data_IF_018237894684
#
_entry.id   IF_018237894684
#
_cell.length_a   1.000
_cell.length_b   1.000
_cell.length_c   1.000
_cell.angle_alpha   90.00
_cell.angle_beta   90.00
_cell.angle_gamma   90.00
#
_symmetry.space_group_name_H-M   'P 1'
#
loop_
_entity.id
_entity.type
_entity.pdbx_description
1 polymer ?
#
# COMPACT_ATOMS: atom_id res chain seq x y z
N UNK A 1 12.96 14.73 4.19
CA UNK A 1 13.22 13.62 4.81
C UNK A 1 12.16 13.52 6.15
N UNK A 2 11.06 12.71 6.17
CA UNK A 2 10.54 12.22 6.96
C UNK A 2 10.96 12.50 8.63
N UNK A 3 10.61 12.99 9.31
CA UNK A 3 10.69 13.12 11.28
C UNK A 3 9.71 12.37 11.98
N UNK A 4 9.33 11.60 12.89
CA UNK A 4 9.00 11.48 13.60
C UNK A 4 8.35 12.39 14.43
N UNK A 5 7.06 12.77 15.02
CA UNK A 5 6.05 13.54 15.69
C UNK A 5 6.38 12.96 17.42
N UNK A 6 7.08 13.62 18.09
CA UNK A 6 7.01 13.29 19.03
C UNK A 6 6.21 14.29 20.47
N UNK A 7 5.66 15.81 20.08
CA UNK A 7 5.21 16.40 20.87
C UNK A 7 3.09 16.06 20.95
N UNK A 8 3.41 15.66 22.68
CA UNK A 8 2.44 15.06 23.09
C UNK A 8 0.33 15.66 22.37
N UNK A 9 0.80 16.73 22.23
CA UNK A 9 -0.26 17.92 21.72
C UNK A 9 -0.35 17.56 19.87
N UNK A 10 0.23 17.58 19.28
CA UNK A 10 1.02 17.13 17.29
C UNK A 10 0.32 15.57 17.50
N UNK A 11 0.73 14.41 18.44
CA UNK A 11 0.49 13.33 18.19
C UNK A 11 -1.24 13.02 18.55
N UNK A 12 -1.86 14.06 19.50
CA UNK A 12 -3.03 13.70 20.45
C UNK A 12 -4.10 14.11 18.75
N UNK A 13 -3.72 15.35 17.77
CA UNK A 13 -4.05 16.05 17.00
C UNK A 13 -4.07 15.09 15.84
N UNK A 14 -3.08 14.47 15.13
CA UNK A 14 -2.96 13.56 14.64
C UNK A 14 -3.99 12.38 14.81
N UNK A 15 -3.62 11.45 15.92
CA UNK A 15 -4.86 10.83 16.12
C UNK A 15 -6.10 10.95 16.42
N UNK A 16 -6.87 12.12 16.33
CA UNK A 16 -7.92 12.65 16.21
C UNK A 16 -8.46 12.86 14.48
N UNK A 17 -7.59 13.06 14.06
CA UNK A 17 -7.35 13.13 12.23
C UNK A 17 -7.51 11.73 11.63
N UNK A 18 -6.46 11.43 11.87
CA UNK A 18 -7.42 9.46 11.90
C UNK A 18 -8.51 9.07 11.74
N UNK A 19 -8.89 9.14 13.37
CA UNK A 19 -10.39 9.01 13.63
C UNK A 19 -11.63 9.83 12.69
N UNK A 20 -10.90 10.79 12.62
CA UNK A 20 -11.91 11.45 11.47
C UNK A 20 -11.96 11.39 10.26
N UNK A 21 -10.47 10.77 9.67
CA UNK A 21 -10.68 10.25 8.18
C UNK A 21 -11.38 8.99 8.03
N UNK A 22 -11.33 8.09 8.63
CA UNK A 22 -12.08 6.72 9.08
C UNK A 22 -13.31 7.19 9.31
N UNK A 23 -13.89 7.67 9.90
CA UNK A 23 -15.55 8.29 10.26
C UNK A 23 -16.22 7.79 9.24
N UNK A 24 -16.17 9.03 7.81
CA UNK A 24 -17.46 8.85 6.89
C UNK A 24 -17.61 7.24 6.24
N UNK A 25 -16.46 6.38 6.72
CA UNK A 25 -16.51 4.71 5.86
C UNK A 25 -17.45 3.82 7.03
N UNK A 26 -18.20 4.11 8.05
CA UNK A 26 -18.47 3.97 8.82
C UNK A 26 -19.90 3.37 8.88
N UNK A 27 -20.13 2.50 8.32
CA UNK A 27 -21.55 2.43 7.98
C UNK A 27 -22.14 1.40 9.37
N UNK A 28 -21.52 0.58 10.07
CA UNK A 28 -21.95 0.52 11.59
C UNK A 28 -20.91 -0.03 12.81
N UNK A 29 -21.55 -0.04 13.83
CA UNK A 29 -20.59 -0.57 14.97
C UNK A 29 -21.49 -2.06 15.72
N UNK A 30 -20.29 -3.35 15.48
CA UNK A 30 -20.34 -4.38 16.00
C UNK A 30 -20.02 -4.99 17.31
N UNK A 31 -20.81 -4.94 18.27
CA UNK A 31 -20.24 -5.82 19.23
C UNK A 31 -19.56 -7.16 19.38
N UNK A 32 -18.13 -7.42 19.48
CA UNK A 32 -17.26 -8.55 19.11
C UNK A 32 -16.48 -8.50 20.58
N UNK A 33 -15.84 -9.81 20.75
CA UNK A 33 -14.56 -9.98 21.77
C UNK A 33 -13.45 -9.87 21.00
N UNK A 34 -12.30 -8.99 21.04
CA UNK A 34 -11.14 -8.57 20.73
C UNK A 34 -10.02 -9.51 21.15
N UNK A 35 -9.73 -10.51 20.82
CA UNK A 35 -8.29 -11.78 21.37
C UNK A 35 -7.21 -10.49 20.91
N UNK A 36 -6.10 -10.72 22.52
CA UNK A 36 -5.15 -10.17 22.50
C UNK A 36 -4.56 -11.37 22.76
N UNK A 37 -2.98 -11.33 22.79
CA UNK A 37 -1.71 -12.55 23.54
C UNK A 37 -2.47 -12.62 24.95
N UNK A 38 -2.93 -13.50 25.70
CA UNK A 38 -3.57 -13.32 27.10
C UNK A 38 -4.65 -13.20 27.56
N UNK A 39 -5.09 -12.29 26.73
CA UNK A 39 -6.42 -11.66 26.99
C UNK A 39 -7.28 -11.25 26.06
N UNK A 40 -8.99 -11.21 26.58
CA UNK A 40 -10.11 -11.08 25.23
C UNK A 40 -10.51 -9.81 26.15
N UNK A 41 -10.95 -9.10 24.73
CA UNK A 41 -11.65 -7.36 25.00
C UNK A 41 -13.07 -7.74 24.12
N UNK A 42 -14.62 -6.77 25.47
CA UNK A 42 -15.17 -7.07 24.54
C UNK A 42 -15.15 -5.90 24.56
N UNK A 43 -15.33 -5.15 23.06
CA UNK A 43 -15.52 -3.81 22.45
C UNK A 43 -16.76 -3.71 21.47
N UNK A 44 -16.88 -2.24 20.99
CA UNK A 44 -17.66 -2.54 19.81
C UNK A 44 -16.79 -1.79 18.54
N UNK A 45 -16.48 -2.36 17.57
CA UNK A 45 -15.58 -2.34 16.35
C UNK A 45 -16.22 -1.31 15.44
N UNK A 46 -16.07 -0.41 14.55
CA UNK A 46 -16.53 0.01 13.74
C UNK A 46 -16.81 -0.51 12.10
N UNK A 47 -16.92 -1.00 11.37
CA UNK A 47 -17.25 -1.69 10.40
C UNK A 47 -17.36 -0.52 9.53
N UNK A 48 -16.47 -0.18 8.73
CA UNK A 48 -16.05 0.52 7.13
C UNK A 48 -16.06 -0.51 5.93
N UNK A 49 -17.65 -0.30 5.34
CA UNK A 49 -18.20 -1.49 4.37
C UNK A 49 -17.70 -1.09 3.07
N UNK A 50 -17.33 -0.33 2.50
CA UNK A 50 -16.38 0.25 1.02
C UNK A 50 -15.03 -0.43 0.98
N UNK A 51 -14.14 0.18 2.19
CA UNK A 51 -12.79 -0.10 2.04
C UNK A 51 -12.39 -1.31 2.75
N UNK A 52 -13.54 -2.25 3.39
CA UNK A 52 -13.73 -3.67 3.81
C UNK A 52 -12.44 -4.27 4.72
N UNK A 53 -12.85 -3.28 5.66
CA UNK A 53 -11.81 -3.09 7.30
C UNK A 53 -13.11 -2.59 8.31
N UNK A 54 -12.53 -3.34 9.11
CA UNK A 54 -13.27 -3.10 10.80
C UNK A 54 -12.11 -2.29 11.72
N UNK A 55 -12.27 -1.14 12.33
CA UNK A 55 -11.13 -0.73 13.39
C UNK A 55 -11.53 -0.53 14.48
N UNK A 56 -11.40 -0.74 15.58
CA UNK A 56 -11.12 -0.31 16.82
C UNK A 56 -9.97 0.76 17.38
N UNK A 57 -10.50 1.87 18.17
CA UNK A 57 -9.02 2.98 18.87
C UNK A 57 -9.62 3.00 20.33
N UNK A 58 -8.59 2.91 20.93
CA UNK A 58 -8.69 2.85 22.35
C UNK A 58 -7.16 3.78 23.13
N UNK A 59 -7.53 4.48 24.35
CA UNK A 59 -6.40 5.42 24.42
C UNK A 59 -5.79 4.31 25.56
N UNK A 60 -4.86 4.24 25.91
CA UNK A 60 -3.94 3.45 27.24
C UNK A 60 -3.27 5.01 27.57
N UNK A 61 -3.68 5.36 28.91
CA UNK A 61 -3.61 6.56 29.27
C UNK A 61 -2.06 6.50 29.43
N UNK A 62 -0.98 7.14 29.57
CA UNK A 62 0.54 7.08 29.77
C UNK A 62 1.35 6.37 29.05
N UNK A 63 0.50 6.08 27.94
CA UNK A 63 1.31 4.78 26.96
C UNK A 63 1.19 5.38 25.49
N UNK A 64 0.21 4.44 25.40
CA UNK A 64 -0.57 4.31 23.62
C UNK A 64 -1.54 4.78 22.85
N UNK A 65 -2.05 5.27 21.85
CA UNK A 65 -3.24 5.12 21.50
C UNK A 65 -3.11 3.79 20.30
N UNK A 66 -4.21 2.74 20.89
CA UNK A 66 -4.28 0.97 20.46
C UNK A 66 -4.83 1.69 19.31
N UNK A 67 -4.56 1.27 17.95
CA UNK A 67 -5.21 1.21 17.02
C UNK A 67 -5.78 -0.08 16.17
N UNK A 68 -6.22 -0.91 16.20
CA UNK A 68 -6.37 -2.30 16.00
C UNK A 68 -6.91 -2.09 14.44
N UNK A 69 -7.08 -2.93 13.67
CA UNK A 69 -7.40 -3.68 12.20
C UNK A 69 -7.42 -4.71 11.70
N UNK A 70 -8.58 -5.17 10.95
CA UNK A 70 -8.97 -6.05 10.47
C UNK A 70 -9.67 -6.24 9.38
N UNK A 71 -9.76 -7.44 8.63
CA UNK A 71 -10.70 -7.47 7.52
C UNK A 71 -11.84 -8.16 7.53
N UNK A 72 -12.33 -7.78 6.61
CA UNK A 72 -13.76 -8.47 6.66
C UNK A 72 -14.94 -8.22 7.39
N UNK A 73 -16.32 -8.01 7.48
CA UNK A 73 -17.43 -7.74 8.69
C UNK A 73 -17.21 -8.80 9.67
N UNK A 74 -16.89 -8.26 11.04
CA UNK A 74 -16.81 -8.91 11.88
C UNK A 74 -18.59 -9.83 12.46
N UNK A 75 -18.37 -11.32 12.65
CA UNK A 75 -19.73 -11.33 13.24
C UNK A 75 -20.37 -10.37 14.40
N UNK A 76 -21.32 -10.47 14.96
CA UNK A 76 -21.72 -9.89 15.51
C UNK A 76 -21.55 -10.50 17.08
N UNK A 77 -21.58 -10.71 18.29
CA UNK A 77 -20.84 -11.00 19.22
C UNK A 77 -19.68 -11.96 19.11
N UNK A 78 -19.45 -12.10 18.05
CA UNK A 78 -18.09 -13.17 17.86
C UNK A 78 -16.91 -12.70 18.43
N UNK A 79 -16.41 -14.00 17.98
CA UNK A 79 -14.25 -13.37 18.39
C UNK A 79 -13.52 -13.25 16.84
N UNK A 80 -12.94 -12.02 17.36
CA UNK A 80 -11.97 -11.57 16.49
C UNK A 80 -10.74 -11.19 16.39
N UNK A 81 -9.90 -11.63 16.19
CA UNK A 81 -8.50 -10.61 15.79
C UNK A 81 -8.19 -9.96 15.15
N UNK A 82 -7.51 -9.05 15.69
CA UNK A 82 -6.59 -7.78 14.77
C UNK A 82 -5.66 -8.20 13.79
N UNK A 83 -5.79 -8.32 12.53
CA UNK A 83 -4.82 -8.41 11.18
C UNK A 83 -4.05 -7.28 11.63
N UNK A 84 -3.54 -6.08 12.33
CA UNK A 84 -2.59 -5.28 12.74
C UNK A 84 -2.86 -4.41 13.56
N UNK A 85 -2.03 -3.99 14.60
CA UNK A 85 -2.31 -2.98 15.33
C UNK A 85 -1.43 -1.71 15.09
N UNK A 86 -1.77 -0.78 14.49
CA UNK A 86 -1.09 0.28 14.42
C UNK A 86 -0.77 1.30 15.80
N UNK A 87 -0.03 0.74 16.72
CA UNK A 87 -0.12 1.45 17.95
C UNK A 87 0.81 2.72 18.07
N UNK A 88 0.22 3.71 18.54
CA UNK A 88 1.16 5.22 18.54
C UNK A 88 1.39 5.67 19.70
N UNK A 89 2.39 6.30 20.10
CA UNK A 89 2.75 6.77 21.09
C UNK A 89 1.96 8.07 21.36
N UNK A 90 1.64 7.95 23.10
CA UNK A 90 1.13 9.42 23.76
C UNK A 90 1.77 10.40 23.94
N UNK A 91 3.12 9.73 23.70
CA UNK A 91 4.09 11.18 23.77
C UNK A 91 5.47 10.47 23.85
N UNK A 92 6.18 11.31 23.51
CA UNK A 92 7.74 10.97 23.17
C UNK A 92 7.81 10.30 22.22
N UNK A 93 9.26 9.16 22.16
CA UNK A 93 9.38 8.40 21.58
C UNK A 93 9.65 6.87 22.06
N UNK A 94 9.03 6.16 21.20
CA UNK A 94 9.05 4.73 22.05
C UNK A 94 9.10 3.55 20.56
N UNK A 95 10.17 2.96 20.38
CA UNK A 95 10.55 2.42 19.36
C UNK A 95 10.36 0.63 19.27
N UNK A 96 9.56 0.73 20.71
CA UNK A 96 9.27 -0.76 20.83
C UNK A 96 7.41 -0.52 20.34
N UNK A 97 6.81 0.12 20.16
CA UNK A 97 5.53 1.17 19.33
C UNK A 97 5.97 0.63 17.92
N UNK A 98 4.96 -0.02 16.59
CA UNK A 98 5.27 -0.13 15.93
C UNK A 98 4.91 1.04 15.40
N UNK A 99 3.53 1.73 15.32
CA UNK A 99 2.94 3.00 14.50
C UNK A 99 3.94 4.39 14.89
N UNK A 100 3.61 5.44 14.13
CA UNK A 100 4.21 6.77 14.48
C UNK A 100 3.29 7.13 13.48
N UNK A 101 3.54 9.07 13.79
CA UNK A 101 3.22 9.93 12.77
C UNK A 101 4.38 10.27 12.58
N UNK A 102 4.64 10.93 11.39
CA UNK A 102 5.49 11.56 10.25
C UNK A 102 5.57 12.63 10.07
N UNK A 103 6.52 13.66 9.63
CA UNK A 103 6.03 14.74 8.80
C UNK A 103 7.24 14.88 7.81
N UNK A 104 6.68 15.53 6.68
CA UNK A 104 8.07 15.52 5.73
C UNK A 104 8.11 17.31 5.66
N UNK A 105 9.27 17.72 5.06
CA UNK A 105 9.03 18.84 4.78
C UNK A 105 8.42 20.14 4.63
N UNK A 106 7.51 19.76 4.02
CA UNK A 106 6.11 20.06 3.47
C UNK A 106 4.80 20.37 4.23
N UNK A 107 5.27 19.68 5.53
CA UNK A 107 4.61 20.07 6.56
C UNK A 107 3.22 18.85 6.22
N UNK A 108 3.27 17.72 5.61
CA UNK A 108 2.27 16.90 5.60
C UNK A 108 2.67 15.76 6.77
N UNK A 109 1.71 15.13 6.46
CA UNK A 109 1.56 14.36 8.08
C UNK A 109 1.31 12.42 7.55
N UNK A 110 2.27 11.88 7.79
CA UNK A 110 1.83 10.48 7.02
C UNK A 110 1.95 9.81 8.89
N UNK A 111 1.15 8.40 8.61
CA UNK A 111 1.08 7.24 9.32
C UNK A 111 1.93 6.19 8.55
N UNK A 112 2.66 6.25 9.30
CA UNK A 112 3.88 5.02 9.19
C UNK A 112 4.14 3.91 10.52
N UNK A 113 4.56 2.79 10.00
CA UNK A 113 5.03 2.08 10.71
C UNK A 113 5.63 0.80 10.51
N UNK A 114 6.78 0.64 11.77
CA UNK A 114 8.60 0.18 11.80
C UNK A 114 8.47 -1.44 11.15
N UNK A 115 7.29 -1.79 10.79
CA UNK A 115 8.00 -2.99 10.32
C UNK A 115 7.85 -4.82 10.81
N UNK A 116 7.85 -4.38 12.43
CA UNK A 116 7.14 -5.64 13.36
C UNK A 116 6.16 -5.61 13.45
N UNK A 117 5.37 -7.03 13.09
CA UNK A 117 3.80 -7.23 13.31
C UNK A 117 3.63 -8.25 14.35
N UNK A 118 3.10 -8.07 15.24
CA UNK A 118 2.79 -8.31 16.82
C UNK A 118 1.76 -9.39 16.57
N UNK A 119 1.16 -10.27 17.54
CA UNK A 119 -0.30 -10.86 17.76
C UNK A 119 0.44 -12.60 17.35
N UNK A 120 -1.10 -13.07 17.31
CA UNK A 120 -1.14 -14.80 17.28
C UNK A 120 0.07 -15.32 16.36
N UNK A 121 -0.76 -14.53 15.47
CA UNK A 121 0.06 -15.09 13.78
C UNK A 121 1.23 -13.51 13.41
N UNK A 122 2.15 -13.46 14.35
CA UNK A 122 3.14 -12.71 14.19
C UNK A 122 4.18 -12.72 13.33
N UNK A 123 4.45 -11.32 12.45
CA UNK A 123 5.47 -11.28 11.27
C UNK A 123 6.34 -10.60 12.03
N UNK A 124 7.70 -11.55 12.29
CA UNK A 124 9.20 -10.76 12.02
C UNK A 124 9.55 -9.40 10.82
N UNK A 125 10.42 -8.58 11.65
CA UNK A 125 10.71 -7.36 10.58
C UNK A 125 10.97 -7.52 9.61
N UNK A 126 12.40 -9.18 9.77
CA UNK A 126 13.19 -9.12 8.26
C UNK A 126 12.28 -9.92 7.64
N UNK A 127 10.76 -11.08 7.88
CA UNK A 127 10.00 -11.37 6.80
C UNK A 127 9.27 -10.16 6.10
N UNK A 128 8.80 -9.76 6.82
CA UNK A 128 8.05 -8.23 6.82
C UNK A 128 8.87 -7.49 5.33
N UNK A 129 10.00 -7.22 5.87
CA UNK A 129 10.48 -6.47 4.90
C UNK A 129 10.94 -7.44 3.50
N UNK A 130 11.13 -8.49 3.81
CA UNK A 130 11.33 -9.25 2.21
C UNK A 130 10.12 -9.20 1.39
N UNK A 131 8.88 -9.21 2.31
CA UNK A 131 7.26 -9.15 1.20
C UNK A 131 6.60 -8.09 1.30
N UNK A 132 6.52 -7.16 2.22
CA UNK A 132 5.92 -6.02 1.67
C UNK A 132 6.40 -5.18 0.69
N UNK A 133 5.46 -4.87 0.00
CA UNK A 133 5.59 -4.13 -1.41
C UNK A 133 4.62 -3.26 -1.06
N UNK A 134 5.27 -1.84 -1.07
CA UNK A 134 4.82 -0.36 -0.49
C UNK A 134 5.59 0.14 -0.34
N UNK A 135 5.80 1.39 0.05
CA UNK A 135 6.51 2.98 0.11
C UNK A 135 7.32 2.69 1.70
N UNK A 136 8.20 2.44 1.37
CA UNK A 136 9.33 2.38 2.09
C UNK A 136 9.89 4.11 2.54
N UNK A 137 10.50 4.58 3.81
CA UNK A 137 11.55 5.71 4.25
C UNK A 137 12.22 5.24 4.89
N UNK A 138 13.34 5.80 5.15
CA UNK A 138 14.32 6.17 6.39
C UNK A 138 13.57 7.41 7.01
N UNK A 139 13.31 7.42 8.22
CA UNK A 139 12.94 8.15 9.70
C UNK A 139 14.12 8.67 10.18
N UNK A 140 14.33 9.94 10.28
CA UNK A 140 14.64 10.32 12.05
C UNK A 140 13.86 9.96 13.01
N UNK A 141 14.58 9.09 14.01
CA UNK A 141 13.90 8.49 14.95
C UNK A 141 14.79 8.83 16.32
N UNK A 142 14.46 10.44 16.50
CA UNK A 142 15.61 10.56 17.12
C UNK A 142 16.92 10.98 17.00
N UNK A 143 18.29 10.44 18.06
CA UNK A 143 19.57 10.24 16.96
C UNK A 143 19.92 9.27 15.96
N UNK A 144 18.63 8.44 15.80
CA UNK A 144 19.17 7.32 14.47
C UNK A 144 17.86 7.48 13.50
N UNK A 145 18.43 6.81 12.58
CA UNK A 145 17.55 6.89 11.45
C UNK A 145 16.99 5.20 11.35
N UNK A 146 15.83 5.14 11.27
CA UNK A 146 15.19 3.75 10.90
C UNK A 146 14.09 3.75 9.51
N UNK A 147 14.31 2.15 9.33
CA UNK A 147 13.27 2.37 7.66
C UNK A 147 11.83 1.92 8.12
N UNK A 148 10.75 2.85 7.37
CA UNK A 148 9.80 2.34 8.26
C UNK A 148 8.59 2.31 7.30
N UNK A 149 7.79 1.56 6.53
CA UNK A 149 6.64 1.78 5.85
C UNK A 149 5.59 2.97 5.77
N UNK A 150 6.02 3.90 5.01
CA UNK A 150 4.79 4.99 4.67
C UNK A 150 3.54 4.41 4.21
N UNK A 151 2.39 4.76 5.36
CA UNK A 151 1.10 3.98 5.08
C UNK A 151 0.40 5.02 4.01
N UNK A 152 0.18 6.25 4.48
CA UNK A 152 -0.22 7.22 4.35
C UNK A 152 -0.31 8.62 4.45
N UNK A 153 -0.62 9.69 3.73
CA UNK A 153 -0.49 11.20 4.20
C UNK A 153 -1.85 11.37 5.27
N UNK A 154 -2.53 11.52 6.21
CA UNK A 154 -3.50 11.29 6.60
C UNK A 154 -4.59 12.80 6.37
N UNK A 155 -4.20 13.71 5.23
CA UNK A 155 -5.06 14.28 5.01
C UNK A 155 -5.34 13.77 3.34
N UNK A 156 -4.81 12.94 2.89
CA UNK A 156 -5.64 12.74 1.39
C UNK A 156 -6.68 11.90 2.05
N UNK A 157 -7.53 12.21 0.43
CA UNK A 157 -9.00 11.61 0.55
C UNK A 157 -8.81 10.18 -0.25
N UNK A 158 -7.70 9.48 0.20
CA UNK A 158 -7.66 8.31 -0.49
C UNK A 158 -6.72 7.57 0.43
N UNK A 159 -6.63 8.32 1.59
CA UNK A 159 -6.08 7.69 3.18
C UNK A 159 -6.56 6.46 3.64
N UNK A 160 -7.77 6.20 3.28
CA UNK A 160 -8.31 5.69 3.90
C UNK A 160 -8.40 4.13 3.62
N UNK A 161 -8.23 4.08 1.93
CA UNK A 161 -7.94 2.96 0.77
C UNK A 161 -6.80 2.78 1.11
N UNK A 162 -5.51 3.84 1.11
CA UNK A 162 -4.16 3.11 1.21
C UNK A 162 -3.69 2.68 2.55
N UNK A 163 -4.68 2.89 3.99
CA UNK A 163 -4.85 2.37 5.15
C UNK A 163 -5.10 0.56 4.69
N UNK A 164 -6.50 0.63 4.07
CA UNK A 164 -6.83 -0.70 3.97
C UNK A 164 -6.03 -1.80 2.98
N UNK A 165 -5.44 -1.14 2.62
CA UNK A 165 -4.66 -1.68 1.31
C UNK A 165 -3.19 -2.12 2.26
N UNK A 166 -2.86 -1.67 3.27
CA UNK A 166 -1.78 -1.71 3.92
C UNK A 166 -2.28 -2.92 5.18
N UNK A 167 -3.36 -3.27 5.64
CA UNK A 167 -4.12 -4.07 6.32
C UNK A 167 -4.12 -5.17 5.36
N UNK A 168 -4.43 -5.42 4.13
CA UNK A 168 -4.23 -6.26 3.29
C UNK A 168 -3.46 -6.82 2.96
N UNK A 169 -2.05 -5.94 2.61
CA UNK A 169 -0.62 -6.84 2.27
C UNK A 169 -0.52 -7.54 3.62
N UNK A 170 -0.50 -6.82 4.69
CA UNK A 170 -0.19 -7.78 5.91
C UNK A 170 -0.97 -8.81 6.29
N UNK A 171 -1.73 -8.84 6.07
CA UNK A 171 -2.58 -10.23 6.20
C UNK A 171 -2.06 -11.01 5.55
N UNK A 172 -2.04 -10.83 4.03
CA UNK A 172 -1.07 -11.65 3.31
C UNK A 172 -0.12 -11.62 3.36
N UNK A 173 1.00 -11.57 4.08
CA UNK A 173 2.48 -11.84 4.45
C UNK A 173 2.61 -12.86 5.64
N UNK A 174 1.16 -12.42 6.71
CA UNK A 174 0.97 -13.52 8.01
C UNK A 174 0.46 -14.69 7.19
N UNK A 175 -0.26 -14.87 6.12
CA UNK A 175 -0.45 -16.53 5.86
C UNK A 175 0.47 -17.17 4.89
N UNK A 176 1.43 -16.35 4.48
CA UNK A 176 2.89 -16.98 4.39
C UNK A 176 3.82 -17.09 4.87
N UNK A 177 3.38 -16.74 6.57
CA UNK A 177 4.03 -17.22 7.61
C UNK A 177 3.57 -18.76 8.30
N UNK A 178 2.14 -18.68 8.05
CA UNK A 178 1.47 -20.53 8.39
C UNK A 178 2.43 -21.38 7.79
N UNK A 179 2.28 -21.08 6.35
CA UNK A 179 2.88 -22.67 5.67
C UNK A 179 3.79 -22.68 6.32
N UNK A 180 4.52 -24.30 7.36
CA UNK A 180 5.83 -24.21 7.87
C UNK A 180 6.78 -25.36 6.76
N UNK A 181 6.44 -25.21 5.10
CA UNK A 181 7.40 -25.64 4.65
C UNK A 181 8.23 -24.25 4.32
N UNK A 182 9.80 -25.46 4.60
CA UNK A 182 10.79 -24.19 4.20
C UNK A 182 10.86 -24.29 2.68
N UNK A 183 10.50 -25.03 1.53
CA UNK A 183 10.72 -25.01 -0.05
C UNK A 183 9.21 -24.44 0.18
N UNK A 184 8.49 -23.81 0.33
CA UNK A 184 7.43 -23.42 0.10
C UNK A 184 7.89 -21.45 -0.09
N UNK A 185 9.06 -21.61 0.81
CA UNK A 185 9.36 -20.37 0.77
C UNK A 185 10.60 -19.52 0.42
N UNK A 186 10.76 -20.40 -1.16
CA UNK A 186 11.58 -20.49 -2.02
C UNK A 186 10.81 -20.05 -3.38
N UNK A 187 9.92 -20.58 -3.26
CA UNK A 187 9.06 -20.77 -4.48
C UNK A 187 8.07 -19.67 -4.50
N UNK A 188 7.91 -18.54 -4.61
CA UNK A 188 6.99 -17.37 -5.02
C UNK A 188 7.10 -17.81 -6.82
N UNK A 189 6.25 -18.87 -6.90
CA UNK A 189 6.14 -19.37 -8.58
C UNK A 189 5.82 -18.21 -8.59
N UNK A 190 6.36 -17.70 -9.96
CA UNK A 190 5.65 -16.25 -10.93
C UNK A 190 4.83 -16.59 -11.80
N UNK A 191 3.75 -17.58 -11.28
CA UNK A 191 2.47 -18.17 -11.91
C UNK A 191 1.12 -17.69 -11.17
N UNK A 192 1.38 -16.95 -10.12
CA UNK A 192 0.00 -16.50 -9.68
C UNK A 192 0.17 -15.02 -9.20
N UNK A 193 -0.56 -14.21 -9.64
CA UNK A 193 -0.94 -12.53 -9.75
C UNK A 193 -1.60 -13.09 -8.00
N UNK A 194 -1.07 -11.91 -7.51
CA UNK A 194 -1.17 -11.45 -5.84
C UNK A 194 -1.64 -10.35 -5.90
N UNK A 195 -2.85 -9.49 -5.88
CA UNK A 195 -2.93 -7.94 -5.56
C UNK A 195 -2.16 -7.58 -4.51
N UNK A 196 -1.88 -8.21 -3.01
CA UNK A 196 -1.34 -7.95 -2.63
C UNK A 196 0.59 -7.52 -2.04
N UNK A 197 0.92 -7.94 -3.50
CA UNK A 197 2.01 -8.08 -4.18
C UNK A 197 2.18 -6.86 -4.93
N UNK A 198 1.35 -6.20 -5.65
CA UNK A 198 1.13 -5.32 -6.44
C UNK A 198 2.46 -3.96 -5.51
N UNK A 199 3.20 -3.24 -6.60
CA UNK A 199 4.12 -1.99 -6.10
C UNK A 199 5.52 -2.26 -5.64
N UNK A 200 6.66 -1.59 -5.55
CA UNK A 200 8.11 -1.20 -5.32
C UNK A 200 8.59 -0.95 -3.85
N UNK A 201 9.24 -2.07 -3.40
CA UNK A 201 9.97 -1.15 -2.31
C UNK A 201 10.64 -0.43 -2.69
N UNK A 202 10.66 0.88 -2.33
CA UNK A 202 11.45 2.43 -2.62
C UNK A 202 11.88 3.00 -1.23
N UNK A 203 12.90 3.06 -1.44
CA UNK A 203 13.88 3.59 -0.11
C UNK A 203 14.59 4.82 -0.60
N UNK A 204 13.93 6.29 -0.57
CA UNK A 204 14.15 7.40 -0.94
C UNK A 204 14.01 8.50 -0.16
N UNK A 205 14.97 9.46 0.01
CA UNK A 205 15.18 11.10 1.10
C UNK A 205 14.25 11.92 0.02
N UNK A 206 14.11 12.03 -1.30
CA UNK A 206 13.94 12.95 -2.23
C UNK A 206 12.55 12.96 -2.85
N UNK A 207 11.85 11.66 -2.52
CA UNK A 207 10.44 11.09 -3.36
C UNK A 207 9.27 12.34 -2.39
N UNK A 208 8.00 12.37 -3.55
CA UNK A 208 6.73 12.91 -3.06
C UNK A 208 6.51 11.18 -2.23
N UNK A 209 6.15 10.91 -0.81
CA UNK A 209 5.78 10.18 -0.48
C UNK A 209 4.29 9.98 -0.91
N UNK A 210 3.31 11.06 -1.14
CA UNK A 210 1.66 11.18 -1.47
C UNK A 210 1.80 10.55 -2.72
N UNK A 211 2.25 11.01 -3.26
CA UNK A 211 2.37 10.48 -4.83
C UNK A 211 2.41 8.95 -5.15
N UNK A 212 3.50 8.42 -4.28
CA UNK A 212 4.32 7.21 -4.44
C UNK A 212 3.16 6.17 -3.41
N UNK A 213 2.05 7.11 -2.54
CA UNK A 213 1.01 5.87 -1.73
C UNK A 213 -0.26 5.95 -2.98
N UNK A 214 0.04 7.26 -3.74
CA UNK A 214 -1.32 7.17 -4.23
C UNK A 214 -1.15 6.36 -5.87
N UNK A 215 0.21 6.42 -6.35
CA UNK A 215 0.66 5.55 -7.49
C UNK A 215 0.24 4.00 -6.43
N UNK A 216 1.04 3.26 -5.49
CA UNK A 216 0.20 2.29 -5.12
C UNK A 216 -0.95 1.83 -5.34
N UNK A 217 -2.07 2.67 -5.12
CA UNK A 217 -3.38 2.48 -5.54
C UNK A 217 -4.07 2.64 -6.47
N UNK A 218 -3.36 3.23 -7.48
CA UNK A 218 -3.61 3.26 -9.01
C UNK A 218 -3.26 1.72 -9.35
N UNK A 219 -1.64 1.66 -9.15
CA UNK A 219 -1.61 0.29 -9.64
C UNK A 219 -2.72 -0.95 -9.67
N UNK A 220 -3.50 -1.36 -8.29
CA UNK A 220 -4.02 -2.04 -7.77
C UNK A 220 -5.24 -1.38 -8.51
N UNK A 221 -5.87 -0.29 -8.62
CA UNK A 221 -7.01 -0.52 -9.44
C UNK A 221 -7.03 -0.45 -11.07
N UNK A 222 -5.43 -0.11 -11.42
CA UNK A 222 -5.55 -0.68 -13.12
C UNK A 222 -5.55 -2.53 -12.92
N UNK A 223 -4.65 -3.29 -11.68
CA UNK A 223 -5.20 -4.80 -11.83
C UNK A 223 -6.50 -4.97 -11.95
N UNK A 224 -7.57 -3.96 -10.83
CA UNK A 224 -9.14 -4.55 -10.64
C UNK A 224 -9.20 -4.22 -12.33
N UNK A 225 -9.19 -3.44 -13.10
CA UNK A 225 -9.63 -2.93 -14.31
C UNK A 225 -9.43 -4.18 -15.44
N UNK A 226 -8.16 -4.28 -15.17
CA UNK A 226 -7.50 -5.42 -16.50
C UNK A 226 -8.29 -6.82 -16.33
N UNK A 227 -8.06 -6.99 -14.76
CA UNK A 227 -9.31 -8.07 -14.23
C UNK A 227 -10.56 -8.60 -15.02
N UNK A 228 -11.08 -7.23 -14.45
CA UNK A 228 -12.31 -7.22 -15.04
C UNK A 228 -12.81 -7.21 -16.52
N UNK A 229 -12.04 -6.59 -16.98
CA UNK A 229 -11.68 -7.12 -19.25
C UNK A 229 -11.23 -7.99 -19.05
N UNK A 230 -11.16 -9.20 -18.39
CA UNK A 230 -10.66 -10.55 -18.82
C UNK A 230 -8.90 -11.21 -19.14
N UNK A 231 -8.19 -9.81 -18.65
CA UNK A 231 -6.77 -10.46 -19.06
C UNK A 231 -6.42 -10.83 -18.15
N UNK A 232 -5.31 -12.18 -18.28
CA UNK A 232 -4.91 -12.62 -17.60
C UNK A 232 -3.48 -12.58 -16.47
N UNK A 233 -3.65 -12.16 -15.35
CA UNK A 233 -2.27 -11.29 -14.94
C UNK A 233 -1.27 -11.42 -14.36
N UNK A 234 -0.04 -11.66 -14.16
CA UNK A 234 1.33 -11.77 -13.36
C UNK A 234 1.39 -10.63 -12.77
N UNK A 235 2.39 -10.83 -11.84
CA UNK A 235 3.28 -9.80 -11.58
C UNK A 235 4.67 -9.68 -11.32
N UNK A 236 5.68 -9.08 -11.32
CA UNK A 236 7.06 -9.70 -11.33
C UNK A 236 7.27 -9.26 -9.45
N UNK A 237 9.10 -9.67 -9.18
CA UNK A 237 9.56 -9.71 -8.45
C UNK A 237 9.61 -8.19 -7.91
N UNK A 238 9.88 -7.24 -8.68
CA UNK A 238 9.70 -5.37 -8.85
C UNK A 238 8.14 -5.27 -7.98
N UNK A 239 7.06 -6.21 -8.35
CA UNK A 239 5.93 -5.93 -8.21
C UNK A 239 4.88 -4.74 -9.40
N UNK A 240 5.55 -5.10 -10.38
CA UNK A 240 5.23 -4.50 -11.74
C UNK A 240 4.02 -5.46 -12.38
N UNK A 241 3.03 -4.63 -12.87
CA UNK A 241 1.96 -5.75 -13.65
C UNK A 241 2.36 -5.90 -15.23
N UNK A 242 2.12 -7.13 -15.29
CA UNK A 242 2.07 -7.52 -16.69
C UNK A 242 0.52 -8.60 -17.30
N UNK A 243 -0.03 -8.67 -18.48
CA UNK A 243 -1.16 -9.22 -19.12
C UNK A 243 0.38 -10.63 -19.63
N UNK A 244 -0.79 -11.79 -19.85
CA UNK A 244 -0.26 -13.17 -20.50
C UNK A 244 -1.60 -13.46 -21.61
N UNK A 245 -0.70 -13.60 -22.94
CA UNK A 245 -1.89 -14.46 -24.07
C UNK A 245 -2.34 -15.70 -23.69
N UNK A 246 -3.46 -16.22 -24.43
CA UNK A 246 -3.52 -17.31 -24.14
C UNK A 246 -2.56 -18.43 -24.51
N UNK A 247 -1.47 -17.90 -25.04
CA UNK A 247 -0.05 -19.07 -24.62
C UNK A 247 0.78 -18.76 -23.78
N UNK A 248 0.19 -18.15 -23.07
CA UNK A 248 1.07 -17.78 -21.40
C UNK A 248 2.27 -17.17 -21.41
N UNK A 249 2.45 -16.53 -22.70
CA UNK A 249 3.35 -15.29 -22.84
C UNK A 249 3.34 -13.56 -22.60
N UNK A 250 3.92 -13.15 -22.06
CA UNK A 250 3.69 -11.48 -21.56
C UNK A 250 3.23 -10.67 -22.76
N UNK A 251 2.20 -10.57 -22.72
CA UNK A 251 1.58 -9.54 -23.81
C UNK A 251 2.06 -8.05 -23.98
N UNK A 252 1.23 -7.65 -22.43
CA UNK A 252 1.86 -6.33 -22.01
C UNK A 252 2.87 -6.20 -20.79
N UNK A 253 3.48 -5.04 -20.14
CA UNK A 253 3.84 -4.39 -19.04
C UNK A 253 3.34 -3.52 -18.37
N UNK A 254 3.11 -2.95 -17.69
CA UNK A 254 2.62 -1.66 -17.21
C UNK A 254 3.27 -1.34 -15.83
N UNK A 255 3.93 0.35 -16.30
CA UNK A 255 4.19 0.70 -15.08
C UNK A 255 3.44 1.58 -14.63
N UNK A 256 3.12 2.42 -13.35
CA UNK A 256 2.44 3.10 -13.15
C UNK A 256 3.83 4.24 -12.22
N UNK A 257 3.56 5.71 -13.21
CA UNK A 257 4.79 6.26 -12.23
C UNK A 257 3.57 7.31 -11.54
N UNK A 258 4.63 7.27 -10.05
CA UNK A 258 4.14 8.39 -9.16
C UNK A 258 3.69 9.89 -9.48
N UNK A 259 4.64 10.90 -11.06
CA UNK A 259 4.24 12.30 -10.95
C UNK A 259 4.54 12.08 -12.48
N UNK A 260 3.43 13.03 -13.07
CA UNK A 260 4.59 13.45 -14.35
C UNK A 260 5.17 14.27 -14.67
N UNK A 261 6.54 14.52 -13.51
CA UNK A 261 7.98 14.95 -13.22
C UNK A 261 9.08 14.06 -14.51
N UNK A 262 9.80 15.03 -14.90
CA UNK A 262 10.90 14.36 -15.82
C UNK A 262 11.21 13.04 -15.21
N UNK A 263 11.78 13.34 -13.81
CA UNK A 263 12.77 11.90 -13.25
C UNK A 263 11.44 10.48 -12.98
N UNK A 264 10.05 10.80 -12.73
CA UNK A 264 9.28 10.02 -12.39
C UNK A 264 9.16 9.47 -14.41
N UNK A 265 8.92 10.19 -14.81
CA UNK A 265 8.76 9.40 -15.85
C UNK A 265 9.92 9.13 -16.94
N UNK A 266 11.21 9.58 -16.57
CA UNK A 266 12.28 8.58 -17.29
C UNK A 266 12.05 7.37 -15.95
N UNK A 267 12.33 7.49 -15.08
CA UNK A 267 12.57 6.18 -14.32
C UNK A 267 11.61 5.08 -14.69
N UNK A 268 9.99 5.26 -15.21
CA UNK A 268 8.97 4.55 -15.48
C UNK A 268 9.31 3.90 -16.98
N UNK A 269 9.88 4.34 -17.92
CA UNK A 269 10.40 4.44 -18.98
C UNK A 269 11.84 3.78 -18.81
N UNK A 270 12.85 3.23 -18.29
CA UNK A 270 13.77 2.75 -17.94
C UNK A 270 13.64 1.48 -17.39
N UNK A 271 12.65 1.58 -16.33
CA UNK A 271 11.68 0.10 -15.67
C UNK A 271 11.28 -0.85 -17.29
N UNK A 272 9.94 0.13 -18.16
CA UNK A 272 9.86 -0.76 -18.86
C UNK A 272 10.45 -1.18 -20.11
N UNK A 273 11.79 -0.23 -20.29
CA UNK A 273 12.95 -1.06 -21.65
C UNK A 273 13.55 -2.14 -20.92
N UNK A 274 14.10 -2.05 -19.83
CA UNK A 274 14.63 -3.00 -19.15
C UNK A 274 14.36 -4.26 -18.59
N UNK A 275 12.78 -4.33 -18.15
CA UNK A 275 12.06 -5.38 -17.80
C UNK A 275 12.16 -5.97 -19.42
N UNK A 276 11.73 -5.25 -20.56
CA UNK A 276 11.33 -6.33 -21.98
C UNK A 276 12.23 -6.61 -22.73
N UNK A 277 13.23 -6.04 -22.41
CA UNK A 277 14.58 -6.04 -23.00
C UNK A 277 15.37 -7.79 -22.57
N UNK A 278 14.72 -8.45 -21.43
CA UNK A 278 14.64 -9.89 -21.05
C UNK A 278 14.02 -11.01 -21.56
N UNK A 279 12.47 -10.55 -22.20
CA UNK A 279 11.55 -11.06 -22.83
C UNK A 279 11.77 -11.90 -24.54
N UNK A 280 11.43 -12.85 -24.42
CA UNK A 280 11.78 -13.31 -25.67
C UNK A 280 11.27 -12.81 -26.85
N UNK A 281 9.90 -12.51 -26.16
CA UNK A 281 8.94 -11.33 -27.38
C UNK A 281 8.83 -10.08 -26.58
N UNK A 282 8.57 -9.35 -27.72
CA UNK A 282 8.57 -7.41 -27.51
C UNK A 282 6.81 -7.44 -26.59
N UNK A 283 6.53 -7.19 -25.79
CA UNK A 283 5.60 -7.04 -24.97
C UNK A 283 5.14 -6.02 -25.51
N UNK A 284 3.92 -5.24 -25.29
CA UNK A 284 3.46 -3.39 -25.52
C UNK A 284 3.65 -3.29 -24.32
N UNK A 285 4.20 -1.94 -24.25
CA UNK A 285 5.25 -1.23 -22.95
C UNK A 285 4.56 -0.13 -22.89
N UNK A 286 3.61 -0.26 -21.49
CA UNK A 286 2.08 0.66 -21.05
C UNK A 286 3.04 1.86 -19.46
N UNK A 287 2.68 3.15 -20.00
CA UNK A 287 3.17 3.81 -18.91
C UNK A 287 1.79 4.58 -18.49
N UNK A 288 1.30 4.29 -17.61
CA UNK A 288 0.38 4.74 -16.44
C UNK A 288 0.75 6.42 -16.02
N UNK A 289 0.66 7.05 -16.25
CA UNK A 289 0.90 8.84 -15.81
C UNK A 289 -0.53 9.58 -14.90
N UNK A 290 -0.15 9.72 -13.66
CA UNK A 290 -1.34 10.77 -13.26
C UNK A 290 -1.44 11.96 -14.24
N UNK A 291 -2.84 11.84 -15.06
CA UNK A 291 -3.10 13.34 -15.39
C UNK A 291 -2.19 13.06 -16.77
N UNK A 292 -2.86 14.18 -18.06
CA UNK A 292 -2.36 13.70 -19.36
C UNK A 292 -1.01 14.69 -19.23
N UNK A 293 -0.14 14.17 -20.53
CA UNK A 293 1.30 14.79 -20.94
C UNK A 293 0.94 15.02 -22.05
N UNK A 294 1.84 16.44 -22.39
CA UNK A 294 1.74 16.99 -23.62
C UNK A 294 2.04 16.19 -24.94
N UNK A 295 1.51 16.63 -26.02
CA UNK A 295 1.54 16.11 -27.52
C UNK A 295 3.12 15.11 -27.44
N UNK A 296 3.63 16.33 -27.52
CA UNK A 296 5.46 16.20 -27.69
C UNK A 296 5.77 14.75 -26.36
N UNK A 297 5.65 15.04 -25.99
CA UNK A 297 6.14 13.95 -24.63
C UNK A 297 5.43 12.73 -25.17
N UNK A 298 4.08 12.61 -25.29
CA UNK A 298 3.36 11.16 -26.18
C UNK A 298 3.89 11.05 -27.15
N UNK A 299 4.57 11.80 -28.29
CA UNK A 299 5.08 11.57 -29.55
C UNK A 299 6.69 11.01 -28.85
N UNK A 300 7.14 11.33 -28.32
CA UNK A 300 8.87 10.83 -28.02
C UNK A 300 8.85 9.63 -27.44
N UNK A 301 7.81 9.41 -26.05
CA UNK A 301 8.06 7.94 -25.89
C UNK A 301 7.45 6.64 -26.88
N UNK A 302 6.41 7.05 -27.65
CA UNK A 302 5.69 6.15 -28.73
C UNK A 302 6.60 6.15 -29.85
N UNK A 303 8.07 7.14 -29.87
CA UNK A 303 9.41 6.71 -30.72
C UNK A 303 10.14 5.42 -30.34
N UNK A 304 9.95 5.00 -28.61
CA UNK A 304 10.46 4.32 -27.56
C UNK A 304 9.84 3.04 -27.65
N UNK A 305 8.58 2.76 -28.33
CA UNK A 305 7.68 2.19 -28.31
C UNK A 305 6.98 1.66 -27.11
N UNK A 306 6.63 2.76 -26.43
CA UNK A 306 5.74 3.02 -25.12
C UNK A 306 4.90 4.01 -25.58
N UNK A 307 3.54 3.21 -25.10
CA UNK A 307 1.95 4.15 -24.96
C UNK A 307 1.96 4.80 -23.52
N UNK A 308 0.95 5.80 -23.74
CA UNK A 308 1.22 6.73 -22.24
C UNK A 308 -0.36 6.67 -21.93
N UNK A 309 -0.66 6.27 -21.08
CA UNK A 309 -2.60 6.05 -20.34
C UNK A 309 -1.96 7.47 -19.34
N UNK A 310 -3.52 8.33 -19.36
CA UNK A 310 -3.83 8.96 -18.22
C UNK A 310 -4.17 8.20 -17.44
N UNK A 311 -4.14 8.64 -16.42
CA UNK A 311 -4.77 8.03 -14.68
C UNK A 311 -5.23 9.51 -13.96
N UNK A 312 -6.64 9.31 -13.59
CA UNK A 312 -7.26 10.38 -12.62
C UNK A 312 -8.22 9.69 -12.19
N UNK A 313 -8.31 10.59 -10.85
CA UNK A 313 -8.95 9.71 -9.78
C UNK A 313 -10.34 10.59 -9.75
N UNK A 314 -11.19 9.36 -9.78
CA UNK A 314 -12.91 9.32 -9.70
C UNK A 314 -13.62 9.27 -8.24
N UNK A 315 -14.33 9.55 -7.59
CA UNK A 315 -14.69 9.36 -6.27
C UNK A 315 -13.47 8.30 -5.61
N UNK A 316 -12.37 8.37 -5.65
CA UNK A 316 -11.46 8.24 -4.87
C UNK A 316 -10.75 6.36 -5.78
N UNK A 317 -11.22 6.38 -6.99
CA UNK A 317 -10.73 5.17 -7.82
C UNK A 317 -10.17 5.95 -8.91
N UNK A 318 -9.32 4.88 -8.97
CA UNK A 318 -8.14 5.40 -10.13
C UNK A 318 -8.54 4.84 -11.65
N UNK A 319 -8.58 6.43 -12.70
CA UNK A 319 -9.74 5.67 -14.20
C UNK A 319 -8.08 6.04 -14.96
N UNK A 320 -8.57 5.08 -16.00
CA UNK A 320 -7.21 5.14 -17.21
C UNK A 320 -8.35 5.32 -18.42
N UNK A 321 -7.66 6.06 -18.80
CA UNK A 321 -8.50 6.50 -19.99
C UNK A 321 -7.80 5.91 -21.70
N UNK A 322 -8.36 5.21 -22.56
CA UNK A 322 -7.88 5.08 -23.48
C UNK A 322 -7.05 3.55 -22.80
N UNK A 323 -7.32 2.53 -21.99
CA UNK A 323 -6.68 1.25 -21.69
C UNK A 323 -7.26 0.36 -22.53
N UNK A 324 -8.67 0.11 -22.92
CA UNK A 324 -9.29 -0.82 -23.36
C UNK A 324 -8.64 -0.96 -25.43
N UNK A 325 -8.33 0.56 -25.71
CA UNK A 325 -7.61 0.54 -26.62
C UNK A 325 -6.45 0.31 -27.12
N UNK A 326 -5.67 0.37 -26.32
CA UNK A 326 -4.31 -0.19 -25.94
C UNK A 326 -3.90 -1.53 -26.21
N UNK A 327 -5.16 -2.45 -25.98
CA UNK A 327 -5.15 -4.02 -25.54
C UNK A 327 -5.18 -4.43 -26.50
N UNK A 328 -6.41 -3.82 -27.47
CA UNK A 328 -6.68 -4.27 -28.72
C UNK A 328 -5.69 -4.40 -29.74
N UNK A 329 -4.89 -3.40 -30.03
CA UNK A 329 -3.76 -3.18 -31.05
C UNK A 329 -2.71 -4.43 -30.57
#
# INVERSE_FOLDING_TARGET
>A
MLKILDDESTIRRCQRQLIRALRPFVTCRIAVKIGHPGESMRAKVSWAGEPGIWFHTRTIAGDRYRNSFGLGRPPDGGAVSSTIEINVPTGSLDRKIGGAFAQDDAGRVFLIHRGKIGGRRGVGKFLFEAHYRGVWSEVEDGNTRSAVVVIGDLQSHLFVRQLAQFVRKVDAIKDLGDDDDPQARIFFDDERFREEFIGGRYVSERRDYAAECDRDLAALDLAHRLKDMGARLGSGPGGEIFTRDPAGQISAIFEVAPGAVPADLEQGVARLLLRSVRLSQQPHRILVVPGELGREQKEMFLKLGIHVIPCTWEEGTAVFDGLAEQLDE
#
